data_IF_656510017157
#
_entry.id   IF_656510017157
#
_cell.length_a   1.000
_cell.length_b   1.000
_cell.length_c   1.000
_cell.angle_alpha   90.00
_cell.angle_beta   90.00
_cell.angle_gamma   90.00
#
_symmetry.space_group_name_H-M   'P 1'
#
loop_
_entity.id
_entity.type
_entity.pdbx_description
1 polymer ?
#
# COMPACT_ATOMS: atom_id res chain seq x y z
N UNK A 1 -18.81 -16.45 5.92
CA UNK A 1 -19.82 -15.73 5.15
C UNK A 1 -18.76 -14.97 3.52
N UNK A 2 -19.67 -15.18 2.08
CA UNK A 2 -18.66 -15.06 1.09
C UNK A 2 -19.44 -13.89 0.83
N UNK A 3 -18.48 -12.54 1.13
CA UNK A 3 -19.34 -11.10 -0.07
C UNK A 3 -18.76 -11.57 -1.17
N UNK A 4 -19.49 -11.39 -2.45
CA UNK A 4 -18.98 -11.64 -3.73
C UNK A 4 -17.95 -10.48 -4.09
N UNK A 5 -16.85 -11.37 -4.72
CA UNK A 5 -15.67 -10.62 -5.05
C UNK A 5 -15.98 -9.36 -6.27
N UNK A 6 -15.77 -8.06 -5.76
CA UNK A 6 -16.39 -7.24 -6.77
C UNK A 6 -15.99 -7.06 -8.27
N UNK A 7 -16.67 -7.32 -9.15
CA UNK A 7 -16.82 -8.26 -10.52
C UNK A 7 -16.77 -6.99 -11.35
N UNK A 8 -16.69 -5.49 -10.90
CA UNK A 8 -16.16 -4.95 -11.38
C UNK A 8 -15.92 -3.54 -10.74
N UNK A 9 -14.82 -2.97 -10.74
CA UNK A 9 -14.70 -1.29 -10.69
C UNK A 9 -15.09 -0.24 -11.31
N UNK A 10 -15.30 0.60 -11.31
CA UNK A 10 -16.05 1.82 -12.16
C UNK A 10 -14.18 1.82 -13.28
N UNK A 11 -14.99 2.09 -14.44
CA UNK A 11 -14.39 2.01 -15.96
C UNK A 11 -14.07 0.97 -16.58
N UNK A 12 -14.40 -0.26 -16.32
CA UNK A 12 -14.97 -1.09 -17.67
C UNK A 12 -13.71 -2.10 -17.66
N UNK A 13 -12.16 -1.74 -16.78
CA UNK A 13 -10.67 -2.41 -16.80
C UNK A 13 -11.03 -3.77 -15.88
N UNK A 14 -10.26 -4.07 -16.72
CA UNK A 14 -10.00 -5.84 -15.99
C UNK A 14 -9.41 -5.62 -14.46
N UNK A 15 -9.83 -5.77 -13.63
CA UNK A 15 -9.04 -6.14 -11.76
C UNK A 15 -7.63 -6.30 -12.15
N UNK A 16 -7.28 -6.94 -13.02
CA UNK A 16 -5.96 -7.56 -13.75
C UNK A 16 -5.21 -6.28 -13.99
N UNK A 17 -5.68 -5.27 -14.48
CA UNK A 17 -5.14 -3.63 -15.06
C UNK A 17 -4.80 -2.92 -13.62
N UNK A 18 -6.08 -3.02 -12.78
CA UNK A 18 -6.02 -2.43 -11.51
C UNK A 18 -5.31 -2.82 -10.63
N UNK A 19 -5.10 -4.09 -10.77
CA UNK A 19 -3.14 -4.74 -9.49
C UNK A 19 -2.08 -4.09 -10.07
N UNK A 20 -1.80 -4.12 -11.57
CA UNK A 20 -0.75 -3.82 -12.30
C UNK A 20 -0.48 -2.17 -11.72
N UNK A 21 -1.80 -1.34 -12.58
CA UNK A 21 -1.86 0.09 -11.70
C UNK A 21 -1.57 0.35 -10.30
N UNK A 22 -2.00 0.24 -10.00
CA UNK A 22 -1.37 0.09 -8.01
C UNK A 22 -0.30 0.04 -7.53
N UNK A 23 0.77 -1.14 -8.54
CA UNK A 23 1.90 -1.49 -7.91
C UNK A 23 2.68 -0.85 -8.76
N UNK A 24 2.41 0.38 -9.74
CA UNK A 24 2.96 0.94 -10.66
C UNK A 24 3.02 2.27 -9.64
N UNK A 25 1.89 2.81 -9.57
CA UNK A 25 1.68 3.63 -8.53
C UNK A 25 2.76 3.83 -7.14
N UNK A 26 2.44 2.82 -6.30
CA UNK A 26 3.21 2.00 -5.32
C UNK A 26 5.20 2.71 -5.76
N UNK A 27 5.23 1.98 -6.62
CA UNK A 27 6.40 2.27 -7.31
C UNK A 27 6.76 4.04 -7.46
N UNK A 28 6.20 4.60 -8.68
CA UNK A 28 6.52 6.15 -8.77
C UNK A 28 6.77 6.72 -7.41
N UNK A 29 5.22 6.49 -6.46
CA UNK A 29 5.72 7.26 -5.05
C UNK A 29 6.52 6.60 -4.02
N UNK A 30 7.11 5.66 -4.00
CA UNK A 30 8.14 4.99 -3.70
C UNK A 30 9.43 6.38 -3.88
N UNK A 31 9.42 6.57 -5.46
CA UNK A 31 10.79 6.47 -6.01
C UNK A 31 10.41 8.68 -6.14
N UNK A 32 9.27 8.81 -5.74
CA UNK A 32 8.75 10.72 -5.10
C UNK A 32 9.63 10.56 -3.56
N UNK A 33 9.19 9.65 -2.75
CA UNK A 33 9.20 9.86 -1.56
C UNK A 33 10.99 9.76 -1.04
N UNK A 34 11.50 8.74 -2.24
CA UNK A 34 12.98 8.76 -2.34
C UNK A 34 13.86 10.05 -2.10
N UNK A 35 13.04 10.36 -3.11
CA UNK A 35 14.28 12.22 -3.87
C UNK A 35 13.28 13.34 -2.61
N UNK A 36 12.04 12.91 -2.12
CA UNK A 36 12.14 13.91 -1.02
C UNK A 36 13.02 13.63 -0.01
N UNK A 37 12.98 12.83 0.46
CA UNK A 37 14.03 12.58 1.60
C UNK A 37 15.49 13.14 1.61
N UNK A 38 15.90 12.65 -0.12
CA UNK A 38 17.17 13.35 -0.33
C UNK A 38 17.05 14.70 -0.37
N UNK A 39 16.08 15.70 -1.13
CA UNK A 39 16.35 16.82 -1.52
C UNK A 39 15.61 17.94 0.04
N UNK A 40 15.25 17.02 0.53
CA UNK A 40 14.56 17.54 2.06
C UNK A 40 15.54 17.07 2.90
N UNK A 41 16.72 18.39 3.35
CA UNK A 41 17.19 18.41 4.43
C UNK A 41 16.16 18.59 6.06
N UNK A 42 15.14 18.47 5.91
CA UNK A 42 14.41 18.59 7.13
C UNK A 42 14.99 17.09 7.87
N UNK A 43 15.29 17.65 9.26
CA UNK A 43 15.64 16.85 9.94
C UNK A 43 14.05 15.97 10.76
N UNK A 44 13.86 15.26 9.92
CA UNK A 44 12.45 14.20 10.25
C UNK A 44 12.39 13.95 11.46
N UNK A 45 12.25 14.60 12.43
CA UNK A 45 11.98 14.85 13.99
C UNK A 45 10.82 13.50 13.55
N UNK A 46 10.62 12.25 13.53
CA UNK A 46 9.93 11.08 13.21
C UNK A 46 9.63 11.19 14.96
N UNK A 47 8.16 11.71 15.85
CA UNK A 47 8.10 11.83 16.54
C UNK A 47 8.32 10.80 17.76
N UNK A 48 8.80 9.43 16.92
CA UNK A 48 8.33 8.15 17.74
C UNK A 48 9.85 7.78 18.64
N UNK A 49 10.78 8.23 17.38
CA UNK A 49 12.14 7.76 17.91
C UNK A 49 13.09 8.93 17.93
N UNK A 50 12.67 9.62 19.09
CA UNK A 50 13.87 10.67 19.66
C UNK A 50 15.41 10.55 19.90
N UNK A 51 15.20 8.93 20.44
CA UNK A 51 16.54 8.46 20.50
C UNK A 51 17.67 7.97 19.64
N UNK A 52 16.83 8.05 18.35
CA UNK A 52 17.69 7.50 17.14
C UNK A 52 18.25 8.93 16.28
N UNK A 53 19.66 8.41 16.24
CA UNK A 53 20.33 9.53 15.14
C UNK A 53 19.26 10.14 13.85
N UNK A 54 19.06 10.99 13.24
CA UNK A 54 18.30 11.10 12.24
C UNK A 54 19.43 10.72 11.15
N UNK A 55 20.28 10.44 10.81
CA UNK A 55 20.56 9.69 9.97
C UNK A 55 20.73 8.08 9.63
N UNK A 56 20.57 7.21 11.28
CA UNK A 56 20.17 6.23 10.78
C UNK A 56 18.98 6.10 10.75
N UNK A 57 17.66 7.05 10.98
CA UNK A 57 16.21 6.72 10.48
C UNK A 57 15.92 6.89 8.99
N UNK A 58 16.92 7.90 8.62
CA UNK A 58 16.90 8.02 6.95
C UNK A 58 17.76 6.49 6.32
N UNK A 59 18.56 6.01 7.21
CA UNK A 59 19.36 5.29 6.29
C UNK A 59 18.24 4.46 6.52
N UNK A 60 17.34 3.88 7.81
CA UNK A 60 16.25 2.87 7.86
C UNK A 60 15.24 3.05 6.82
N UNK A 61 14.15 4.22 6.44
CA UNK A 61 13.86 4.69 5.66
C UNK A 61 14.26 4.30 4.34
N UNK A 62 15.40 4.59 3.79
CA UNK A 62 15.83 4.26 2.29
C UNK A 62 15.63 2.54 1.89
N UNK A 63 16.08 1.90 2.94
CA UNK A 63 16.33 0.45 3.07
C UNK A 63 14.82 -0.02 2.89
N UNK A 64 14.07 0.68 3.66
CA UNK A 64 12.34 -0.05 3.79
C UNK A 64 11.78 0.69 2.33
N UNK A 65 11.60 1.05 1.47
CA UNK A 65 11.33 2.22 0.54
C UNK A 65 12.33 0.46 -0.52
N UNK A 66 13.32 0.53 -0.46
CA UNK A 66 13.84 -0.68 -1.54
C UNK A 66 13.11 -1.56 -1.31
N UNK A 67 12.71 -2.16 -0.12
CA UNK A 67 12.06 -3.25 -0.09
C UNK A 67 10.74 -3.35 -0.47
N UNK A 68 9.94 -1.99 -0.33
CA UNK A 68 9.15 -2.01 -1.02
C UNK A 68 8.65 -1.70 -2.00
N UNK A 69 10.03 -1.69 -3.13
CA UNK A 69 9.94 -1.36 -4.95
C UNK A 69 10.52 -2.92 -5.06
N UNK A 70 11.18 -3.70 -4.02
CA UNK A 70 11.07 -4.99 -4.44
C UNK A 70 9.77 -5.74 -4.33
N UNK A 71 9.23 -5.46 -2.92
CA UNK A 71 7.80 -6.09 -2.56
C UNK A 71 6.48 -5.89 -4.34
N UNK A 72 6.56 -4.69 -4.46
CA UNK A 72 6.00 -4.18 -5.92
C UNK A 72 6.15 -5.03 -6.73
N UNK A 73 7.56 -5.44 -7.28
CA UNK A 73 7.84 -5.91 -8.60
C UNK A 73 7.64 -7.50 -8.24
N UNK A 74 7.77 -7.96 -7.25
CA UNK A 74 7.55 -9.19 -6.82
C UNK A 74 5.45 -9.38 -7.20
N UNK A 75 4.81 -8.24 -6.95
CA UNK A 75 3.62 -8.67 -7.09
C UNK A 75 3.05 -8.13 -8.04
N UNK A 76 3.63 -7.28 -9.17
CA UNK A 76 3.19 -7.21 -10.63
C UNK A 76 3.73 -8.89 -11.33
N UNK A 77 5.18 -9.55 -11.01
CA UNK A 77 5.43 -11.05 -11.32
C UNK A 77 4.36 -11.81 -11.01
N UNK A 78 3.83 -11.90 -9.44
CA UNK A 78 2.57 -12.76 -9.25
C UNK A 78 1.10 -12.28 -9.93
N UNK A 79 0.69 -11.70 -10.74
CA UNK A 79 -0.19 -11.14 -11.27
C UNK A 79 0.26 -11.90 -12.44
N UNK A 80 1.13 -11.40 -13.09
CA UNK A 80 1.40 -12.29 -14.36
C UNK A 80 1.73 -13.77 -14.76
N UNK A 81 2.42 -14.22 -13.20
CA UNK A 81 2.69 -15.74 -13.36
C UNK A 81 1.11 -16.17 -12.54
N UNK A 82 0.24 -15.57 -12.09
CA UNK A 82 -0.84 -15.88 -11.51
C UNK A 82 -0.97 -16.92 -10.09
N UNK A 83 0.32 -16.04 -9.40
CA UNK A 83 0.94 -16.58 -8.24
C UNK A 83 0.68 -16.18 -6.85
N UNK A 84 -0.45 -16.41 -6.62
CA UNK A 84 -1.36 -15.34 -4.99
C UNK A 84 -0.19 -15.67 -4.01
N UNK A 85 0.47 -16.67 -3.86
CA UNK A 85 1.85 -16.42 -2.67
C UNK A 85 2.91 -15.32 -2.94
N UNK A 86 2.96 -14.48 -4.18
CA UNK A 86 4.23 -13.74 -4.33
C UNK A 86 3.27 -12.22 -3.93
N UNK A 87 1.95 -12.15 -3.93
CA UNK A 87 1.11 -11.27 -3.40
C UNK A 87 0.60 -10.91 -2.15
N UNK A 88 0.76 -11.86 -1.41
CA UNK A 88 0.33 -11.89 0.15
C UNK A 88 1.19 -10.76 0.52
N UNK A 89 2.38 -10.83 0.89
CA UNK A 89 3.15 -9.95 1.48
C UNK A 89 3.00 -8.47 1.07
N UNK A 90 2.81 -8.09 0.24
CA UNK A 90 2.00 -6.66 -0.44
C UNK A 90 0.68 -6.28 0.41
N UNK A 91 -0.05 -7.32 0.27
CA UNK A 91 -1.27 -7.03 0.80
C UNK A 91 -1.46 -6.96 2.13
N UNK A 92 -0.28 -7.48 3.05
CA UNK A 92 -0.28 -7.30 4.23
C UNK A 92 0.48 -5.70 4.72
N UNK A 93 1.08 -5.54 4.14
CA UNK A 93 2.02 -4.36 4.04
C UNK A 93 1.43 -3.44 3.83
N UNK A 94 0.52 -3.36 2.71
CA UNK A 94 -0.51 -2.81 2.42
C UNK A 94 -1.18 -2.00 3.66
N UNK A 95 -1.98 -3.05 4.02
CA UNK A 95 -2.80 -2.41 5.39
C UNK A 95 -2.11 -1.77 6.75
N UNK A 96 -0.74 -2.42 7.04
CA UNK A 96 -0.46 -1.82 8.00
C UNK A 96 0.32 -0.58 7.45
N UNK A 97 0.67 -0.07 6.23
CA UNK A 97 0.97 1.40 5.96
C UNK A 97 -0.26 2.48 5.71
N UNK A 98 -1.34 1.75 5.47
CA UNK A 98 -2.14 2.30 5.71
C UNK A 98 -2.89 3.32 6.82
N UNK A 99 -3.34 1.86 8.25
CA UNK A 99 -3.29 2.08 9.20
C UNK A 99 -1.85 3.53 9.75
N UNK A 100 -0.76 3.02 9.61
CA UNK A 100 0.38 3.70 9.76
C UNK A 100 0.26 5.30 9.22
N UNK A 101 -0.14 5.73 8.28
CA UNK A 101 -0.77 7.10 7.46
C UNK A 101 -1.76 7.35 8.27
N UNK A 102 -3.00 6.72 8.27
CA UNK A 102 -3.94 7.15 9.10
C UNK A 102 -3.33 7.92 10.37
N UNK A 103 -2.91 6.93 11.14
CA UNK A 103 -2.15 7.31 12.80
C UNK A 103 -1.87 9.05 12.41
N UNK A 104 -0.83 9.20 11.31
CA UNK A 104 0.49 9.85 11.05
C UNK A 104 -0.79 11.33 10.65
N UNK A 105 -1.39 10.91 9.71
CA UNK A 105 -2.24 12.53 9.75
C UNK A 105 -3.04 13.27 10.78
N UNK A 106 -3.83 12.01 11.34
CA UNK A 106 -4.31 12.92 12.79
C UNK A 106 -3.38 12.95 13.43
N UNK A 107 -2.65 12.24 14.05
CA UNK A 107 -1.73 13.42 14.84
C UNK A 107 -0.73 14.73 14.33
N UNK A 108 -0.53 14.62 13.23
CA UNK A 108 0.26 15.58 12.80
C UNK A 108 -1.14 16.90 12.51
N UNK A 109 -2.30 16.46 12.22
CA UNK A 109 -3.39 17.37 12.21
C UNK A 109 -3.38 18.09 13.81
N UNK A 110 -2.97 17.09 14.57
CA UNK A 110 -3.35 17.59 16.45
C UNK A 110 -2.47 18.35 16.65
N UNK A 111 -0.68 18.86 16.16
CA UNK A 111 -0.02 19.06 16.67
C UNK A 111 -0.25 20.36 16.24
N UNK A 112 -0.52 20.60 14.79
CA UNK A 112 -1.24 21.85 13.95
C UNK A 112 -2.15 22.49 14.58
N UNK A 113 -3.03 22.31 15.15
CA UNK A 113 -4.24 22.49 16.13
C UNK A 113 -3.79 23.22 17.20
N UNK A 114 -2.68 22.61 18.12
CA UNK A 114 -1.37 22.79 18.77
C UNK A 114 -1.24 24.54 18.81
N UNK A 115 -0.10 24.33 17.91
CA UNK A 115 0.52 25.18 17.44
C UNK A 115 -0.34 26.52 16.76
N UNK A 116 -1.52 26.44 17.31
CA UNK A 116 -2.61 27.69 16.26
C UNK A 116 -2.58 27.81 15.04
N UNK A 117 -2.22 26.98 14.15
CA UNK A 117 -2.41 26.83 12.80
C UNK A 117 -3.68 26.22 12.40
N UNK A 118 -4.76 26.92 12.33
CA UNK A 118 -6.30 25.95 12.51
C UNK A 118 -5.90 25.94 10.67
N UNK A 119 -5.64 26.85 10.04
CA UNK A 119 -6.28 26.52 8.32
C UNK A 119 -5.45 25.47 7.56
N UNK A 120 -4.14 25.57 8.01
CA UNK A 120 -3.03 24.33 8.02
C UNK A 120 -3.80 22.95 7.98
N UNK A 121 -3.64 22.98 9.57
CA UNK A 121 -4.17 21.52 10.21
C UNK A 121 -5.59 21.27 9.63
N UNK A 122 -6.74 21.67 9.20
CA UNK A 122 -7.66 21.29 8.51
C UNK A 122 -7.10 21.46 6.67
N UNK A 123 -6.72 21.58 6.36
CA UNK A 123 -6.26 21.83 5.03
C UNK A 123 -5.24 20.13 4.95
N UNK A 124 -4.22 19.86 6.07
CA UNK A 124 -3.31 18.80 6.14
C UNK A 124 -4.83 17.52 6.01
N UNK A 125 -5.35 17.54 7.10
CA UNK A 125 -6.76 16.91 7.65
C UNK A 125 -7.50 16.42 6.46
N UNK A 126 -7.80 17.22 5.83
CA UNK A 126 -8.98 17.35 4.42
C UNK A 126 -7.69 16.69 3.43
N UNK A 127 -6.53 16.79 3.07
CA UNK A 127 -5.94 16.15 2.10
C UNK A 127 -5.70 15.19 2.43
N UNK A 128 -5.12 14.84 3.69
CA UNK A 128 -4.48 13.15 4.35
C UNK A 128 -5.62 11.92 4.34
N UNK A 129 -6.91 12.17 4.32
CA UNK A 129 -8.00 11.94 4.66
C UNK A 129 -8.17 11.12 3.42
N UNK A 130 -8.62 12.20 2.45
CA UNK A 130 -8.52 12.10 0.94
C UNK A 130 -7.42 10.75 0.47
N UNK A 131 -6.61 11.31 0.44
CA UNK A 131 -5.45 10.17 0.43
C UNK A 131 -5.32 8.75 0.86
N UNK A 132 -6.00 8.88 2.36
CA UNK A 132 -6.02 7.79 2.70
C UNK A 132 -7.68 7.02 2.36
N UNK A 133 -8.56 7.12 1.90
CA UNK A 133 -9.78 6.62 1.01
C UNK A 133 -8.61 6.55 0.02
N UNK A 134 -8.01 7.04 -0.88
CA UNK A 134 -7.75 6.49 -2.05
C UNK A 134 -6.73 4.96 -2.15
N UNK A 135 -6.18 5.46 -0.81
CA UNK A 135 -4.89 3.99 -0.70
C UNK A 135 -5.87 2.88 -0.31
N UNK A 136 -6.89 3.05 0.56
CA UNK A 136 -7.41 2.11 1.18
C UNK A 136 -8.10 1.29 -0.24
N UNK A 137 -9.26 2.54 -1.02
CA UNK A 137 -9.61 1.88 -2.44
C UNK A 137 -8.35 1.01 -3.09
N UNK A 138 -7.14 1.21 -3.64
CA UNK A 138 -6.44 0.79 -4.15
C UNK A 138 -6.14 -0.51 -4.07
N UNK A 139 -6.10 -0.72 -2.40
CA UNK A 139 -5.29 -1.49 -1.22
C UNK A 139 -6.80 -2.84 -1.57
N UNK A 140 -8.01 -2.37 -1.87
CA UNK A 140 -9.34 -3.56 -1.53
C UNK A 140 -9.00 -3.86 -3.11
N UNK A 141 -8.60 -3.13 -4.25
CA UNK A 141 -8.26 -3.91 -5.49
C UNK A 141 -7.94 -4.69 -5.75
N UNK A 142 -6.34 -4.50 -5.08
CA UNK A 142 -5.26 -5.87 -5.04
C UNK A 142 -5.73 -6.88 -4.35
N UNK A 143 -6.59 -6.52 -3.53
CA UNK A 143 -7.24 -7.87 -2.47
C UNK A 143 -8.19 -8.44 -2.93
N UNK A 144 -8.76 -7.49 -3.88
CA UNK A 144 -10.03 -8.81 -4.65
C UNK A 144 -9.46 -9.24 -6.16
N UNK A 145 -8.29 -9.17 -6.57
CA UNK A 145 -7.41 -9.51 -7.64
C UNK A 145 -7.13 -10.98 -6.70
N UNK A 146 -6.28 -11.10 -5.17
CA UNK A 146 -5.75 -11.79 -4.58
C UNK A 146 -6.55 -13.03 -4.48
N UNK A 147 -7.90 -12.37 -3.85
CA UNK A 147 -8.55 -13.25 -3.31
C UNK A 147 -9.31 -14.49 -4.57
N UNK A 148 -9.13 -13.48 -5.79
CA UNK A 148 -9.84 -14.33 -7.03
C UNK A 148 -8.60 -15.45 -7.64
N UNK A 149 -7.17 -15.09 -7.70
CA UNK A 149 -6.28 -16.04 -7.63
C UNK A 149 -6.22 -17.35 -6.63
N UNK A 150 -6.36 -17.14 -5.58
CA UNK A 150 -6.31 -17.82 -4.34
C UNK A 150 -7.83 -18.64 -4.98
N UNK A 151 -8.90 -18.23 -4.91
CA UNK A 151 -10.37 -19.20 -5.09
C UNK A 151 -9.47 -20.33 -6.55
N UNK A 152 -9.37 -19.54 -7.69
CA UNK A 152 -8.41 -20.22 -9.19
C UNK A 152 -7.86 -21.53 -8.71
N UNK A 153 -6.67 -21.24 -7.84
CA UNK A 153 -5.47 -22.22 -7.54
C UNK A 153 -6.42 -23.28 -6.59
N UNK A 154 -7.38 -22.98 -5.52
CA UNK A 154 -7.97 -24.18 -4.85
C UNK A 154 -9.01 -24.47 -5.88
N UNK A 155 -9.88 -23.94 -6.98
CA UNK A 155 -10.76 -25.32 -7.54
C UNK A 155 -9.40 -25.96 -8.91
N UNK A 156 -8.02 -24.94 -9.29
CA UNK A 156 -7.32 -26.19 -9.53
C UNK A 156 -6.23 -26.71 -9.05
N UNK A 157 -6.46 -27.40 -7.57
CA UNK A 157 -6.32 -28.17 -6.93
C UNK A 157 -7.11 -29.07 -7.20
N UNK A 158 -9.01 -29.27 -6.86
CA UNK A 158 -9.95 -29.69 -7.14
C UNK A 158 -10.05 -30.76 -8.60
N UNK A 159 -9.59 -29.56 -9.18
CA UNK A 159 -9.85 -30.79 -10.59
C UNK A 159 -8.88 -31.84 -11.08
N UNK A 160 -7.93 -31.90 -10.17
CA UNK A 160 -6.84 -32.82 -10.36
C UNK A 160 -7.57 -34.48 -9.10
N UNK A 161 -8.71 -34.38 -9.02
CA UNK A 161 -9.57 -35.56 -8.37
C UNK A 161 -9.44 -36.58 -9.74
N UNK A 162 -8.46 -37.60 -9.38
CA UNK A 162 -8.09 -38.69 -10.26
C UNK A 162 -9.52 -39.23 -10.77
N UNK A 163 -9.64 -39.57 -12.40
CA UNK A 163 -10.91 -39.99 -13.10
C UNK A 163 -10.55 -41.32 -12.59
N UNK A 164 -11.94 -41.34 -11.84
CA UNK A 164 -11.90 -42.80 -10.63
C UNK A 164 -12.80 -43.91 -11.89
N UNK A 165 -11.56 -44.52 -12.58
CA UNK A 165 -12.49 -45.56 -13.06
C UNK A 165 -13.93 -46.36 -12.83
#
# INVERSE_FOLDING_TARGET
MANPPLKSCCFCQSLRNGSIISGLLAIVLSIITIVIIFTTRVTFKTIIFDWVPPNIVKIILVINLCMTILISTLMIIGVIKRNHYLMMPWVVLGIMIAIGLLVSVIYTAVVFFIDGFVLTGVLWLVFGLIACAILTYCWCVVYSEFTILSEENERGRYNKQPYRR
#
